data_IF_713877748339
#
_entry.id   IF_713877748339
#
_cell.length_a   1.000
_cell.length_b   1.000
_cell.length_c   1.000
_cell.angle_alpha   90.00
_cell.angle_beta   90.00
_cell.angle_gamma   90.00
#
_symmetry.space_group_name_H-M   'P 1'
#
loop_
_entity.id
_entity.type
_entity.pdbx_description
1 polymer ?
#
# COMPACT_ATOMS: atom_id res chain seq x y z
N UNK A 1 7.30 15.22 14.55
CA UNK A 1 7.91 14.09 13.71
C UNK A 1 9.48 14.57 13.56
N UNK A 2 10.30 15.55 14.04
CA UNK A 2 11.10 16.57 13.38
C UNK A 2 12.87 15.84 14.24
N UNK A 3 12.37 15.19 15.34
CA UNK A 3 13.67 14.06 15.55
C UNK A 3 14.18 12.76 15.25
N UNK A 4 15.55 12.54 14.85
CA UNK A 4 16.16 11.57 14.34
C UNK A 4 15.42 10.50 14.61
N UNK A 5 14.48 9.75 15.42
CA UNK A 5 13.74 8.72 15.64
C UNK A 5 12.37 9.05 14.67
N UNK A 6 11.67 10.56 14.83
CA UNK A 6 10.34 10.49 13.92
C UNK A 6 10.51 9.72 12.41
N UNK A 7 11.51 10.71 12.26
CA UNK A 7 12.36 10.66 10.33
C UNK A 7 12.66 9.37 9.93
N UNK A 8 13.17 8.38 11.12
CA UNK A 8 13.45 6.88 10.59
C UNK A 8 11.96 5.94 10.88
N UNK A 9 11.12 6.57 11.63
CA UNK A 9 9.90 5.84 11.83
C UNK A 9 8.85 6.24 10.49
N UNK A 10 8.96 7.77 9.80
CA UNK A 10 8.24 7.75 9.14
C UNK A 10 8.91 6.86 7.60
N UNK A 11 10.02 6.62 7.23
CA UNK A 11 10.92 6.28 6.02
C UNK A 11 10.23 4.62 6.51
N UNK A 12 10.10 4.41 7.38
CA UNK A 12 10.00 2.51 7.59
C UNK A 12 8.21 2.27 7.13
N UNK A 13 7.30 3.43 7.44
CA UNK A 13 6.15 3.28 7.10
C UNK A 13 5.91 3.79 5.54
N UNK A 14 6.67 4.96 5.42
CA UNK A 14 6.29 5.08 3.84
C UNK A 14 7.86 3.71 2.58
N UNK A 15 8.79 3.34 3.59
CA UNK A 15 8.81 1.48 2.74
C UNK A 15 8.28 0.61 2.63
N UNK A 16 7.44 0.48 3.59
CA UNK A 16 6.82 -0.74 4.07
C UNK A 16 5.13 -0.42 2.43
N UNK A 17 4.76 0.71 2.44
CA UNK A 17 3.84 1.33 1.90
C UNK A 17 4.00 1.14 0.27
N UNK A 18 5.10 1.97 0.11
CA UNK A 18 5.84 2.31 -1.26
C UNK A 18 5.94 1.57 -2.19
N UNK A 19 6.97 0.18 -1.21
CA UNK A 19 7.44 -0.93 -2.03
C UNK A 19 6.49 -2.41 -1.64
N UNK A 20 5.78 -2.36 -0.85
CA UNK A 20 4.86 -3.28 -0.62
C UNK A 20 5.72 -4.54 -0.03
N UNK A 21 6.95 -4.18 0.48
CA UNK A 21 8.15 -5.10 1.17
C UNK A 21 7.37 -5.79 2.45
N UNK A 22 7.72 -7.35 2.18
CA UNK A 22 7.51 -7.83 3.13
C UNK A 22 8.42 -7.23 4.75
N UNK A 23 8.40 -7.49 5.69
CA UNK A 23 8.69 -6.91 6.95
C UNK A 23 10.23 -7.20 7.31
N UNK A 24 11.10 -8.33 7.08
CA UNK A 24 12.08 -9.15 6.71
C UNK A 24 13.00 -8.53 5.42
N UNK A 25 12.04 -7.98 3.95
CA UNK A 25 12.86 -7.42 3.12
C UNK A 25 13.20 -6.11 3.47
N UNK A 26 12.35 -5.33 4.29
CA UNK A 26 12.98 -4.00 4.70
C UNK A 26 13.99 -3.88 5.99
N UNK A 27 13.80 -4.96 6.86
CA UNK A 27 14.98 -5.48 7.62
C UNK A 27 16.29 -5.39 7.15
N UNK A 28 16.18 -6.47 5.84
CA UNK A 28 17.61 -6.67 5.69
C UNK A 28 18.13 -5.45 4.55
N UNK A 29 16.59 -4.74 4.44
CA UNK A 29 17.46 -3.39 2.90
C UNK A 29 18.52 -2.84 3.47
N UNK A 30 19.37 -2.73 2.27
CA UNK A 30 20.71 -1.82 2.51
C UNK A 30 21.19 -0.56 1.78
N UNK A 31 22.07 -0.01 2.04
CA UNK A 31 21.99 1.58 1.01
C UNK A 31 21.99 1.21 -0.01
N UNK A 32 23.39 0.23 -0.50
CA UNK A 32 23.40 -0.55 -2.31
C UNK A 32 22.04 -0.73 -3.24
N UNK A 33 21.31 -1.38 -2.37
CA UNK A 33 19.83 -1.86 -2.68
C UNK A 33 18.75 -0.36 -3.06
N UNK A 34 19.20 0.45 -3.12
CA UNK A 34 18.37 2.21 -3.00
C UNK A 34 19.27 2.58 -4.57
N UNK A 35 18.35 2.57 -5.46
CA UNK A 35 18.97 3.45 -6.55
C UNK A 35 18.11 4.98 -6.88
N UNK A 36 18.98 5.91 -6.98
CA UNK A 36 18.32 6.96 -6.60
C UNK A 36 18.22 7.91 -7.49
N UNK A 37 17.41 9.08 -8.35
CA UNK A 37 17.82 9.71 -9.74
C UNK A 37 16.28 9.34 -10.50
N UNK A 38 16.69 9.92 -11.47
CA UNK A 38 15.22 9.99 -12.83
C UNK A 38 14.58 8.75 -12.56
N UNK A 39 14.75 7.14 -12.45
CA UNK A 39 14.26 5.82 -12.25
C UNK A 39 14.61 5.19 -11.13
N UNK A 40 13.80 5.85 -9.98
CA UNK A 40 14.27 5.37 -8.65
C UNK A 40 13.53 3.98 -8.56
N UNK A 41 14.82 3.09 -7.51
CA UNK A 41 13.85 1.64 -7.20
C UNK A 41 14.57 0.84 -6.04
N UNK A 42 14.13 -0.02 -5.49
CA UNK A 42 14.54 -0.78 -4.51
C UNK A 42 14.38 -1.40 -4.96
N UNK A 43 15.56 -2.37 -4.79
CA UNK A 43 16.26 -3.78 -4.59
C UNK A 43 15.99 -4.45 -3.44
N UNK A 44 14.57 -5.47 -3.44
CA UNK A 44 14.17 -6.23 -2.24
C UNK A 44 14.70 -7.89 -2.47
N UNK A 45 15.39 -8.27 -1.21
CA UNK A 45 15.73 -9.64 -1.19
C UNK A 45 14.37 -10.57 -0.58
N UNK A 46 14.29 -11.27 -1.35
CA UNK A 46 12.86 -12.33 -1.06
C UNK A 46 13.60 -13.70 -0.40
N UNK A 47 12.62 -14.60 -0.06
CA UNK A 47 12.72 -15.32 0.29
C UNK A 47 13.31 -17.04 -0.87
N UNK A 48 14.61 -17.62 -0.46
CA UNK A 48 15.13 -18.00 -1.97
C UNK A 48 15.76 -17.18 -2.51
N UNK A 49 16.57 -16.52 -2.00
CA UNK A 49 17.73 -15.49 -2.83
C UNK A 49 16.84 -15.10 -3.66
N UNK A 50 15.65 -14.91 -4.09
CA UNK A 50 15.07 -14.30 -4.66
C UNK A 50 14.83 -12.98 -4.98
N UNK A 51 15.42 -12.21 -5.82
CA UNK A 51 15.49 -10.73 -5.86
C UNK A 51 14.39 -9.96 -7.05
N UNK A 52 13.74 -9.02 -6.43
CA UNK A 52 13.02 -7.82 -7.29
C UNK A 52 12.89 -6.65 -7.22
N UNK A 53 13.25 -5.95 -8.45
CA UNK A 53 13.52 -4.26 -8.44
C UNK A 53 12.01 -3.94 -8.47
N UNK A 54 11.77 -3.03 -7.14
CA UNK A 54 10.66 -2.30 -7.25
C UNK A 54 10.37 -0.57 -7.64
N UNK A 55 9.99 0.06 -8.28
CA UNK A 55 9.74 0.95 -8.77
C UNK A 55 9.01 2.09 -7.51
N UNK A 56 10.07 3.07 -7.07
CA UNK A 56 9.35 3.63 -5.95
C UNK A 56 8.78 5.13 -6.72
N UNK A 57 7.90 5.96 -6.07
CA UNK A 57 7.56 7.27 -6.28
C UNK A 57 8.25 8.24 -6.18
N UNK A 58 8.33 9.32 -6.99
CA UNK A 58 8.94 10.34 -6.82
C UNK A 58 9.38 11.16 -5.10
N UNK A 59 8.14 10.92 -4.73
CA UNK A 59 7.74 11.60 -3.33
C UNK A 59 8.92 10.58 -2.40
N UNK A 60 8.81 9.47 -2.93
CA UNK A 60 9.47 8.77 -1.78
C UNK A 60 10.68 8.40 -1.87
N UNK A 61 11.19 9.22 -2.92
CA UNK A 61 12.85 9.51 -3.70
C UNK A 61 13.42 10.58 -3.02
N UNK A 62 12.85 11.58 -2.59
CA UNK A 62 13.14 12.88 -2.47
C UNK A 62 13.60 12.30 -0.73
N UNK A 63 12.49 11.61 -0.01
CA UNK A 63 12.74 11.49 1.28
C UNK A 63 13.59 10.54 1.93
N UNK A 64 13.81 9.84 0.91
CA UNK A 64 15.31 8.84 0.81
C UNK A 64 16.69 9.44 0.42
N UNK A 65 16.49 10.31 -0.40
CA UNK A 65 17.64 11.17 -0.21
C UNK A 65 18.02 11.96 0.52
N UNK A 66 16.73 12.98 1.34
CA UNK A 66 17.03 13.28 2.73
C UNK A 66 17.47 12.47 3.90
N UNK A 67 16.87 11.53 3.83
CA UNK A 67 17.18 10.52 4.91
C UNK A 67 18.57 10.04 4.80
N UNK A 68 18.98 9.26 3.82
CA UNK A 68 20.46 9.31 3.19
C UNK A 68 21.79 10.07 3.34
N UNK A 69 21.43 11.20 2.73
CA UNK A 69 22.31 12.36 3.14
C UNK A 69 22.23 12.87 4.52
N UNK A 70 21.51 12.64 5.42
CA UNK A 70 21.32 13.25 7.13
C UNK A 70 22.02 12.01 7.75
N UNK A 71 22.04 11.00 7.22
CA UNK A 71 22.40 9.71 8.50
C UNK A 71 23.04 8.68 7.63
N UNK A 72 23.59 9.18 6.57
CA UNK A 72 25.00 8.63 6.07
C UNK A 72 25.37 9.15 5.07
N UNK A 73 26.41 9.94 5.57
CA UNK A 73 26.89 11.18 5.11
C UNK A 73 28.21 10.46 4.27
N UNK A 74 28.69 9.48 4.46
CA UNK A 74 29.92 8.82 4.14
C UNK A 74 29.91 7.67 3.15
N UNK A 75 30.00 7.91 1.74
CA UNK A 75 29.96 7.06 0.68
C UNK A 75 30.63 5.45 0.96
N UNK A 76 31.48 5.13 1.40
CA UNK A 76 32.10 3.77 2.22
C UNK A 76 31.12 2.35 2.20
N UNK A 77 29.70 2.96 3.14
CA UNK A 77 28.97 2.65 3.64
C UNK A 77 27.88 1.83 2.64
N UNK A 78 28.16 1.39 1.52
CA UNK A 78 27.36 0.56 0.63
C UNK A 78 26.64 -0.54 1.52
N UNK A 79 27.32 -1.22 2.03
CA UNK A 79 27.08 -2.50 2.89
C UNK A 79 26.20 -2.42 4.08
N UNK A 80 25.61 -0.97 4.62
CA UNK A 80 25.28 -0.64 5.73
C UNK A 80 23.86 -1.23 5.55
N UNK A 81 23.14 -1.32 6.70
CA UNK A 81 21.71 -1.50 6.79
C UNK A 81 21.22 -0.28 6.41
N UNK A 82 19.89 0.04 5.40
CA UNK A 82 19.15 1.51 5.86
C UNK A 82 18.71 1.64 6.89
N UNK A 83 17.87 0.55 7.48
CA UNK A 83 17.10 0.78 8.59
C UNK A 83 17.94 0.25 9.64
N UNK A 84 18.22 0.99 10.79
CA UNK A 84 19.36 0.94 11.96
C UNK A 84 18.45 1.10 13.14
N UNK A 85 18.22 0.33 14.20
CA UNK A 85 17.98 0.68 15.59
C UNK A 85 18.47 1.75 16.27
N UNK A 86 18.44 1.62 17.85
CA UNK A 86 19.22 2.97 18.80
C UNK A 86 20.74 2.32 18.81
N UNK A 87 21.04 1.05 18.25
CA UNK A 87 22.16 0.78 18.99
C UNK A 87 23.16 0.65 17.21
N UNK A 88 22.08 1.65 16.82
CA UNK A 88 23.36 1.18 15.29
C UNK A 88 23.59 -0.17 14.19
N UNK A 89 22.57 -1.21 15.15
CA UNK A 89 22.36 -2.24 14.02
C UNK A 89 21.06 -2.73 13.72
N UNK A 90 21.15 -3.26 13.05
CA UNK A 90 20.02 -4.05 11.76
C UNK A 90 18.38 -3.61 13.10
N UNK A 91 17.66 -3.57 11.89
CA UNK A 91 16.44 -3.39 12.78
C UNK A 91 15.57 -4.33 12.90
N UNK A 92 14.93 -5.03 13.75
CA UNK A 92 14.32 -6.30 13.92
C UNK A 92 12.72 -6.00 13.38
N UNK A 93 12.52 -7.12 13.26
CA UNK A 93 11.12 -7.67 13.08
C UNK A 93 9.78 -7.43 13.88
N UNK A 94 10.08 -7.30 14.84
CA UNK A 94 9.59 -7.05 15.91
C UNK A 94 9.36 -5.59 16.41
N UNK A 95 10.56 -5.12 16.20
CA UNK A 95 11.19 -3.25 16.03
C UNK A 95 9.82 -2.29 14.97
N UNK A 96 10.05 -2.65 14.02
CA UNK A 96 9.24 -2.67 13.31
C UNK A 96 7.55 -2.84 13.04
N UNK A 97 6.98 -3.90 13.26
CA UNK A 97 6.06 -4.11 14.04
C UNK A 97 5.41 -3.84 15.20
N UNK A 98 6.75 -2.73 15.99
CA UNK A 98 6.23 -2.00 17.52
C UNK A 98 5.85 -0.77 17.30
N UNK A 99 6.50 -0.35 16.06
CA UNK A 99 6.73 0.93 15.41
C UNK A 99 5.04 1.24 14.20
N UNK A 100 5.15 0.57 13.81
CA UNK A 100 3.65 0.48 13.40
C UNK A 100 2.39 0.46 14.37
N UNK A 101 2.46 -0.67 14.99
CA UNK A 101 1.22 -0.96 15.89
C UNK A 101 1.41 0.91 17.15
N UNK A 102 2.81 1.50 17.84
CA UNK A 102 2.51 2.68 18.15
C UNK A 102 2.32 4.07 17.48
N UNK A 103 1.63 4.08 16.60
CA UNK A 103 1.29 5.21 15.43
C UNK A 103 -0.16 4.49 15.20
N UNK A 104 -0.16 3.20 15.18
CA UNK A 104 -1.81 3.27 15.40
C UNK A 104 -2.70 3.79 16.10
N UNK A 105 -2.03 3.11 17.63
CA UNK A 105 -2.15 3.60 19.12
C UNK A 105 -2.56 5.03 19.28
N UNK A 106 -1.47 5.65 18.71
CA UNK A 106 -1.78 7.29 18.71
C UNK A 106 -2.75 7.57 18.16
N UNK A 107 -3.12 7.27 16.66
CA UNK A 107 -4.33 7.67 15.52
C UNK A 107 -5.54 7.00 16.37
N UNK A 108 -5.56 5.78 16.79
CA UNK A 108 -6.95 5.24 17.43
C UNK A 108 -6.94 6.35 18.72
N UNK A 109 -6.51 6.93 19.78
CA UNK A 109 -6.73 7.72 20.65
C UNK A 109 -7.28 9.11 20.04
N UNK A 110 -6.94 9.28 18.85
CA UNK A 110 -7.42 10.58 17.83
C UNK A 110 -8.76 9.92 17.41
N UNK A 111 -8.71 8.96 16.91
CA UNK A 111 -10.20 8.59 15.90
C UNK A 111 -10.16 7.32 16.49
N UNK A 112 -11.40 6.81 17.61
CA UNK A 112 -12.09 5.52 17.92
C UNK A 112 -12.48 4.99 17.04
N UNK A 113 -12.55 5.46 15.85
CA UNK A 113 -12.62 4.97 14.77
C UNK A 113 -11.86 3.76 14.36
N UNK A 114 -10.54 4.18 14.23
CA UNK A 114 -9.36 4.03 13.77
C UNK A 114 -9.18 2.42 14.38
N UNK A 115 -8.58 1.69 13.11
CA UNK A 115 -8.44 0.26 13.84
C UNK A 115 -6.87 0.49 15.22
N UNK A 116 -7.67 -0.97 15.83
CA UNK A 116 -6.73 -1.07 16.84
C UNK A 116 -5.94 -1.85 17.09
N UNK A 117 -5.45 -2.92 16.18
CA UNK A 117 -4.35 -3.61 15.39
C UNK A 117 -4.25 -3.24 14.42
N UNK A 118 -2.62 -2.82 13.93
CA UNK A 118 -2.13 -2.60 12.41
C UNK A 118 -1.16 -3.22 12.52
N UNK A 119 -0.77 -4.31 10.94
CA UNK A 119 0.83 -4.72 11.07
C UNK A 119 0.90 -4.58 9.49
N UNK A 120 2.12 -4.87 9.64
CA UNK A 120 3.31 -4.19 8.86
C UNK A 120 2.72 -4.77 6.98
N UNK A 121 2.35 -6.12 6.77
CA UNK A 121 0.93 -6.67 6.40
C UNK A 121 0.30 -5.77 5.58
N UNK A 122 -0.78 -5.25 6.15
CA UNK A 122 -1.85 -4.12 6.16
C UNK A 122 -0.97 -3.03 5.01
N UNK A 123 0.16 -2.87 5.03
CA UNK A 123 0.97 -1.49 4.35
C UNK A 123 0.44 -2.20 2.75
N UNK A 124 1.28 -3.77 2.89
CA UNK A 124 1.79 -4.44 1.45
C UNK A 124 0.11 -4.48 1.18
N UNK A 125 -1.21 -5.26 1.77
CA UNK A 125 -2.28 -5.40 1.45
C UNK A 125 -2.83 -4.12 0.48
N UNK A 126 -2.95 -3.06 1.66
CA UNK A 126 -3.39 -1.70 0.79
C UNK A 126 -2.74 -1.27 -0.45
N UNK A 127 -1.65 -1.50 -0.91
CA UNK A 127 -0.41 -0.83 -1.84
C UNK A 127 -1.33 -1.88 -2.82
N UNK A 128 -1.45 -3.21 -2.76
CA UNK A 128 -1.99 -4.24 -3.80
C UNK A 128 -3.43 -3.75 -4.16
N UNK A 129 -4.27 -3.35 -3.03
CA UNK A 129 -5.59 -2.93 -3.50
C UNK A 129 -5.69 -1.58 -4.27
N UNK A 130 -4.29 -0.60 -3.83
CA UNK A 130 -4.32 0.83 -4.15
C UNK A 130 -4.36 0.32 -5.80
N UNK A 131 -3.31 -0.63 -6.07
CA UNK A 131 -2.79 -0.68 -7.40
C UNK A 131 -4.00 -0.98 -8.34
N UNK A 132 -4.99 -2.02 -8.08
CA UNK A 132 -6.29 -2.76 -7.82
C UNK A 132 -7.21 -1.42 -8.50
N UNK A 133 -7.23 -0.46 -7.77
CA UNK A 133 -7.94 0.33 -7.65
C UNK A 133 -8.06 1.34 -8.83
N UNK A 134 -6.47 1.53 -9.47
CA UNK A 134 -6.04 2.47 -10.61
C UNK A 134 -5.72 1.50 -11.67
N UNK A 135 -6.26 0.17 -11.64
CA UNK A 135 -6.49 -0.52 -13.26
C UNK A 135 -4.97 -1.01 -13.39
N UNK A 136 -3.97 -1.24 -12.81
CA UNK A 136 -3.09 -2.07 -12.82
C UNK A 136 -3.16 -3.41 -12.78
N UNK A 137 -2.94 -4.26 -14.17
CA UNK A 137 -3.09 -5.61 -14.56
C UNK A 137 -2.30 -6.42 -13.08
N UNK A 138 -3.69 -7.73 -12.67
CA UNK A 138 -2.73 -8.27 -11.50
C UNK A 138 -1.81 -8.89 -11.63
N UNK A 139 -1.28 -9.34 -12.89
CA UNK A 139 0.13 -9.61 -13.26
C UNK A 139 1.01 -8.98 -12.86
N UNK A 140 1.12 -7.79 -13.02
CA UNK A 140 2.22 -6.84 -12.22
C UNK A 140 2.18 -6.66 -11.14
N UNK A 141 0.73 -6.56 -10.51
CA UNK A 141 0.65 -6.72 -8.80
C UNK A 141 1.66 -8.07 -8.57
N UNK A 142 1.42 -8.72 -8.92
CA UNK A 142 1.95 -9.89 -8.60
C UNK A 142 3.66 -9.62 -8.96
N UNK A 143 4.21 -9.37 -9.88
CA UNK A 143 5.28 -9.31 -9.85
C UNK A 143 6.30 -8.15 -8.90
N UNK A 144 5.26 -7.36 -8.86
CA UNK A 144 5.67 -5.95 -7.93
C UNK A 144 5.87 -6.15 -6.21
N UNK A 145 4.77 -7.51 -6.12
CA UNK A 145 4.63 -7.80 -4.34
C UNK A 145 5.81 -8.98 -4.72
N UNK A 146 6.19 -9.79 -5.79
CA UNK A 146 6.90 -10.99 -5.62
C UNK A 146 6.18 -12.08 -5.21
N UNK A 147 5.19 -12.49 -5.96
CA UNK A 147 4.23 -13.14 -5.40
C UNK A 147 4.84 -14.76 -6.12
N UNK A 148 5.50 -15.61 -5.68
CA UNK A 148 5.55 -17.09 -6.71
C UNK A 148 4.17 -17.62 -7.44
N UNK A 149 3.23 -17.78 -6.86
CA UNK A 149 2.22 -17.75 -7.63
C UNK A 149 0.89 -16.74 -7.78
N UNK A 150 -0.42 -16.60 -8.50
CA UNK A 150 -0.68 -15.76 -8.99
C UNK A 150 -2.69 -15.91 -8.23
N UNK A 151 -2.31 -17.12 -7.59
CA UNK A 151 -3.39 -17.28 -7.05
C UNK A 151 -3.65 -16.22 -5.75
N UNK A 152 -2.17 -15.94 -4.80
CA UNK A 152 -1.76 -15.54 -3.67
C UNK A 152 -2.43 -13.78 -3.78
N UNK A 153 -2.55 -13.18 -5.42
CA UNK A 153 -2.82 -11.96 -5.84
C UNK A 153 -4.20 -11.97 -6.24
N UNK A 154 -4.43 -12.91 -6.66
CA UNK A 154 -6.09 -13.28 -6.98
C UNK A 154 -7.19 -12.91 -5.58
N UNK A 155 -6.53 -13.00 -4.63
CA UNK A 155 -7.20 -12.24 -3.42
C UNK A 155 -7.55 -11.42 -3.13
N UNK A 156 -7.06 -10.15 -3.68
CA UNK A 156 -7.15 -9.09 -4.03
C UNK A 156 -8.42 -8.22 -5.14
N UNK A 157 -8.20 -9.26 -6.50
CA UNK A 157 -8.95 -9.37 -7.57
C UNK A 157 -10.30 -9.62 -6.54
N UNK A 158 -10.57 -10.82 -5.94
CA UNK A 158 -11.91 -11.01 -5.69
C UNK A 158 -12.34 -10.03 -4.24
N UNK A 159 -11.84 -9.46 -3.77
CA UNK A 159 -12.18 -8.32 -2.35
C UNK A 159 -12.37 -7.13 -3.52
N UNK A 160 -12.25 -6.69 -4.56
CA UNK A 160 -12.78 -5.52 -5.42
C UNK A 160 -14.18 -5.64 -6.36
N UNK A 161 -14.96 -5.64 -5.34
CA UNK A 161 -16.55 -5.59 -5.42
C UNK A 161 -16.97 -4.29 -6.55
N UNK A 162 -16.11 -3.65 -6.75
CA UNK A 162 -16.41 -1.96 -7.55
C UNK A 162 -16.50 -2.88 -9.55
N UNK A 163 -15.16 -3.59 -9.73
CA UNK A 163 -15.53 -3.95 -11.27
C UNK A 163 -16.47 -4.74 -11.36
N UNK A 164 -16.87 -5.94 -10.08
CA UNK A 164 -17.91 -6.80 -10.45
C UNK A 164 -19.30 -6.16 -10.70
N UNK A 165 -19.78 -4.81 -9.55
CA UNK A 165 -20.50 -4.33 -9.86
C UNK A 165 -20.53 -3.14 -11.31
N UNK A 166 -19.83 -2.98 -11.54
CA UNK A 166 -19.72 -2.09 -12.64
C UNK A 166 -19.50 -3.21 -14.19
N UNK A 167 -19.31 -4.48 -14.14
CA UNK A 167 -19.39 -5.03 -15.31
C UNK A 167 -21.06 -5.28 -15.06
N UNK A 168 -21.61 -6.20 -14.37
CA UNK A 168 -22.47 -6.55 -13.93
C UNK A 168 -23.72 -5.47 -14.47
N UNK A 169 -23.76 -3.98 -14.01
CA UNK A 169 -24.52 -2.99 -14.13
C UNK A 169 -24.52 -2.51 -16.12
N UNK A 170 -22.98 -2.93 -16.53
CA UNK A 170 -23.01 -3.02 -17.85
C UNK A 170 -23.65 -4.12 -18.89
N UNK A 171 -23.44 -5.01 -18.11
CA UNK A 171 -24.39 -6.16 -19.05
C UNK A 171 -25.83 -6.45 -18.40
N UNK A 172 -26.35 -5.80 -17.55
CA UNK A 172 -27.83 -5.74 -17.18
C UNK A 172 -28.24 -4.81 -18.31
N UNK A 173 -29.48 -5.51 -19.27
CA UNK A 173 -30.59 -5.28 -20.35
C UNK A 173 -30.95 -3.51 -19.33
N UNK A 174 -31.30 -2.52 -20.06
CA UNK A 174 -31.91 -1.22 -19.15
C UNK A 174 -33.14 -1.99 -19.11
N UNK A 175 -33.91 -2.54 -17.95
CA UNK A 175 -34.79 -3.53 -17.92
C UNK A 175 -36.45 -2.29 -17.67
N UNK A 176 -35.88 -1.01 -17.13
CA UNK A 176 -36.54 0.03 -16.77
C UNK A 176 -36.43 0.89 -17.96
N UNK A 177 -37.17 1.41 -18.80
CA UNK A 177 -37.18 2.38 -19.55
C UNK A 177 -37.62 3.59 -18.28
N UNK A 178 -36.88 4.72 -17.79
CA UNK A 178 -37.00 5.81 -17.00
C UNK A 178 -38.51 6.28 -17.38
N UNK A 179 -39.77 6.07 -17.75
CA UNK A 179 -40.76 6.19 -17.79
C UNK A 179 -41.59 5.61 -16.20
N UNK A 180 -41.36 6.73 -15.56
CA UNK A 180 -42.06 6.85 -13.93
C UNK A 180 -43.76 7.60 -14.80
N UNK A 181 -44.22 6.59 -14.91
CA UNK A 181 -45.97 7.33 -15.21
C UNK A 181 -45.90 7.69 -13.78
N UNK A 182 -46.38 8.99 -13.89
CA UNK A 182 -46.52 10.27 -12.69
C UNK A 182 -48.42 9.88 -12.75
N UNK A 183 -48.90 8.95 -11.46
CA UNK A 183 -49.68 7.90 -11.55
C UNK A 183 -50.58 9.36 -10.80
N UNK A 184 -49.99 10.42 -10.47
CA UNK A 184 -50.89 11.83 -10.28
C UNK A 184 -51.40 11.95 -11.11
N UNK A 185 -51.35 11.83 -12.13
CA UNK A 185 -51.70 12.29 -14.02
C UNK A 185 -52.55 11.55 -14.51
N UNK A 186 -52.93 10.10 -14.12
CA UNK A 186 -53.61 9.63 -14.34
C UNK A 186 -55.12 8.98 -14.47
N UNK A 187 -56.08 10.22 -15.02
CA UNK A 187 -57.29 10.54 -14.63
C UNK A 187 -58.22 9.22 -14.32
N UNK A 188 -57.95 7.93 -15.41
CA UNK A 188 -58.09 7.07 -14.96
C UNK A 188 -58.30 6.24 -13.63
N UNK A 189 -57.32 6.42 -13.27
CA UNK A 189 -56.95 5.54 -11.28
C UNK A 189 -57.70 6.79 -10.46
N UNK A 190 -57.22 8.13 -10.53
CA UNK A 190 -58.30 9.10 -10.33
C UNK A 190 -59.72 8.59 -9.98
N UNK A 191 -60.54 8.22 -11.33
CA UNK A 191 -61.52 8.61 -11.36
C UNK A 191 -62.23 7.08 -10.52
N UNK A 192 -61.83 6.18 -10.26
CA UNK A 192 -61.16 4.92 -10.05
C UNK A 192 -61.63 5.15 -8.79
N UNK A 193 -60.50 5.99 -7.79
CA UNK A 193 -59.85 5.65 -6.79
C UNK A 193 -61.38 6.62 -5.96
N UNK A 194 -62.29 7.27 -6.25
CA UNK A 194 -63.32 8.53 -5.76
C UNK A 194 -64.58 7.51 -6.03
#
# INVERSE_FOLDING_TARGET
IDTSTGIRHRIIMCLLYDTGARVQELCDLKIEDINLGNNPTVKLHGKGSKIRIVPISKNMNQILEVYISKFYSNIKLKNEYLIKNKNNQQMSRDGIEYIVQKYATILKNNDPSFLSKVHPHMFRHSKAMHMLAVDIPIVYIRDFLGHEDISTTMIYARADSRKKNEAINNLAPKLIEEKYVDWSKDQDLLDFLN
#
